data_IF_709530642959
#
_entry.id   IF_709530642959
#
_cell.length_a   1.000
_cell.length_b   1.000
_cell.length_c   1.000
_cell.angle_alpha   90.00
_cell.angle_beta   90.00
_cell.angle_gamma   90.00
#
_symmetry.space_group_name_H-M   'P 1'
#
loop_
_entity.id
_entity.type
_entity.pdbx_description
1 polymer ?
#
# COMPACT_ATOMS: atom_id res chain seq x y z
N UNK A 1 -10.34 -14.40 5.40
CA UNK A 1 -10.55 -14.04 6.65
C UNK A 1 -10.91 -15.44 7.12
N UNK A 2 -10.48 -15.81 8.28
CA UNK A 2 -10.41 -17.45 9.37
C UNK A 2 -11.37 -16.32 10.42
N UNK A 3 -12.03 -17.53 11.30
CA UNK A 3 -12.35 -17.25 12.76
C UNK A 3 -12.48 -18.88 13.27
N UNK A 4 -12.26 -19.05 14.33
CA UNK A 4 -12.24 -20.88 14.99
C UNK A 4 -11.56 -20.99 13.88
N UNK A 5 -10.67 -20.89 13.11
CA UNK A 5 -9.94 -22.27 12.76
C UNK A 5 -10.80 -22.34 11.16
N UNK A 6 -11.64 -21.78 10.87
CA UNK A 6 -12.74 -21.57 9.36
C UNK A 6 -12.32 -20.83 8.81
N UNK A 7 -12.40 -20.83 7.17
CA UNK A 7 -12.70 -20.08 6.42
C UNK A 7 -14.33 -18.99 6.35
N UNK A 8 -13.64 -17.93 6.87
CA UNK A 8 -15.65 -16.96 6.85
C UNK A 8 -15.88 -16.62 5.62
N UNK A 9 -14.83 -15.72 4.93
CA UNK A 9 -15.13 -15.07 3.76
C UNK A 9 -13.39 -14.79 3.18
N UNK A 10 -13.56 -14.79 1.75
CA UNK A 10 -12.14 -14.64 1.11
C UNK A 10 -13.07 -13.32 -0.35
N UNK A 11 -12.19 -13.14 -0.58
CA UNK A 11 -12.03 -11.55 -1.96
C UNK A 11 -11.18 -11.30 -2.63
N UNK A 12 -11.07 -10.80 -3.95
CA UNK A 12 -10.17 -10.18 -4.35
C UNK A 12 -10.03 -8.86 -4.53
N UNK A 13 -9.12 -7.89 -4.98
CA UNK A 13 -9.82 -6.50 -5.37
C UNK A 13 -8.47 -6.55 -6.74
N UNK A 14 -9.46 -5.49 -7.82
CA UNK A 14 -8.28 -5.49 -9.22
C UNK A 14 -7.39 -4.45 -9.21
N UNK A 15 -6.63 -4.40 -7.61
CA UNK A 15 -5.81 -3.39 -7.47
C UNK A 15 -4.65 -4.23 -6.43
N UNK A 16 -2.93 -3.42 -6.75
CA UNK A 16 -2.10 -4.25 -6.61
C UNK A 16 -0.79 -3.64 -6.23
N UNK A 17 0.51 -3.87 -6.08
CA UNK A 17 1.93 -3.66 -6.21
C UNK A 17 1.52 -2.53 -7.47
N UNK A 18 1.89 -3.40 -8.68
CA UNK A 18 1.59 -2.61 -10.12
C UNK A 18 1.16 -1.41 -10.14
N UNK A 19 -0.32 -0.97 -9.44
CA UNK A 19 -0.44 0.12 -9.60
C UNK A 19 0.00 1.27 -8.86
N UNK A 20 1.02 0.84 -7.77
CA UNK A 20 1.88 1.70 -7.22
C UNK A 20 3.01 1.77 -7.79
N UNK A 21 3.21 0.88 -8.64
CA UNK A 21 4.51 1.23 -9.61
C UNK A 21 4.13 2.44 -10.79
N UNK A 22 2.61 2.04 -11.28
CA UNK A 22 2.02 3.34 -12.10
C UNK A 22 2.26 4.50 -11.42
N UNK A 23 1.58 4.46 -10.41
CA UNK A 23 1.71 6.06 -10.06
C UNK A 23 2.94 6.23 -9.86
N UNK A 24 4.33 5.96 -9.23
CA UNK A 24 5.38 6.29 -9.26
C UNK A 24 6.39 6.52 -10.28
N UNK A 25 5.55 6.32 -11.16
CA UNK A 25 5.89 6.62 -12.60
C UNK A 25 5.13 7.48 -13.33
N UNK A 26 4.10 7.62 -13.18
CA UNK A 26 3.67 9.04 -13.27
C UNK A 26 3.99 10.50 -12.41
N UNK A 27 4.31 10.13 -10.93
CA UNK A 27 4.22 11.15 -10.11
C UNK A 27 5.89 11.99 -10.23
N UNK A 28 7.01 10.55 -10.59
CA UNK A 28 8.44 10.76 -10.75
C UNK A 28 9.09 11.01 -12.42
N UNK A 29 7.83 10.67 -13.15
CA UNK A 29 8.03 11.41 -14.44
C UNK A 29 9.25 10.05 -15.44
N UNK A 30 9.10 8.78 -14.89
CA UNK A 30 10.10 7.84 -15.02
C UNK A 30 9.44 6.83 -15.42
N UNK A 31 10.10 6.02 -16.32
CA UNK A 31 9.47 4.89 -17.02
C UNK A 31 9.05 3.74 -15.81
N UNK A 32 8.35 2.58 -16.59
CA UNK A 32 7.71 1.78 -15.71
C UNK A 32 8.73 0.70 -14.78
N UNK A 33 9.71 0.70 -15.33
CA UNK A 33 11.14 -0.09 -15.35
C UNK A 33 11.84 0.24 -14.00
N UNK A 34 11.93 1.87 -14.18
CA UNK A 34 12.76 2.17 -13.27
C UNK A 34 12.22 3.09 -11.97
N UNK A 35 10.41 2.80 -12.45
CA UNK A 35 9.60 3.43 -10.98
C UNK A 35 9.69 2.02 -10.61
N UNK A 36 9.73 0.48 -10.81
CA UNK A 36 9.74 -0.46 -10.10
C UNK A 36 10.68 -1.02 -9.03
N UNK A 37 12.39 -0.23 -9.69
CA UNK A 37 13.52 -0.12 -9.20
C UNK A 37 13.11 0.74 -8.29
N UNK A 38 13.00 1.93 -8.50
CA UNK A 38 13.22 2.60 -7.23
C UNK A 38 11.83 2.24 -5.95
N UNK A 39 10.82 2.19 -6.22
CA UNK A 39 9.66 1.30 -5.00
C UNK A 39 10.75 0.39 -4.22
N UNK A 40 11.16 -0.67 -5.17
CA UNK A 40 11.56 -1.86 -4.22
C UNK A 40 13.06 -1.10 -3.61
N UNK A 41 14.17 -0.40 -3.84
CA UNK A 41 15.16 0.06 -3.58
C UNK A 41 14.73 1.48 -2.11
N UNK A 42 13.83 2.37 -2.64
CA UNK A 42 13.82 3.79 -2.13
C UNK A 42 11.89 3.78 -1.22
N UNK A 43 11.64 2.54 -1.96
CA UNK A 43 10.18 2.85 -1.70
C UNK A 43 9.81 2.70 0.26
N UNK A 44 9.34 3.54 0.96
CA UNK A 44 8.83 3.34 1.70
C UNK A 44 6.44 3.53 1.97
N UNK A 45 6.13 2.83 2.29
CA UNK A 45 4.33 3.64 2.97
C UNK A 45 4.41 4.59 4.16
N UNK A 46 5.21 4.45 5.21
CA UNK A 46 5.30 5.06 5.56
C UNK A 46 5.91 7.15 5.77
N UNK A 47 5.22 7.88 5.69
CA UNK A 47 5.50 9.35 6.08
C UNK A 47 6.23 9.65 6.66
N UNK A 48 7.15 9.65 7.11
CA UNK A 48 8.19 10.47 8.11
C UNK A 48 8.92 11.61 7.83
N UNK A 49 7.79 12.93 8.30
CA UNK A 49 8.54 14.20 7.58
C UNK A 49 9.38 14.60 8.49
N UNK A 50 9.91 13.71 9.59
CA UNK A 50 11.27 14.22 10.43
C UNK A 50 12.70 13.80 9.70
N UNK A 51 11.96 12.74 8.79
CA UNK A 51 13.64 12.51 8.30
C UNK A 51 14.40 12.97 6.86
N UNK A 52 15.17 13.58 7.78
CA UNK A 52 16.67 14.88 7.03
C UNK A 52 16.81 14.64 5.42
N UNK A 53 16.64 15.13 4.70
CA UNK A 53 16.65 14.74 3.06
C UNK A 53 17.93 14.06 3.45
N UNK A 54 17.73 12.35 3.16
CA UNK A 54 18.97 11.79 2.40
C UNK A 54 19.57 12.77 1.15
N UNK A 55 21.23 12.35 0.64
CA UNK A 55 21.34 13.04 -0.32
C UNK A 55 21.33 12.30 -1.23
N UNK A 56 20.26 11.46 -1.76
CA UNK A 56 19.88 10.90 -2.44
C UNK A 56 19.12 11.59 -3.76
N UNK A 57 19.29 11.89 -5.00
CA UNK A 57 18.26 12.25 -5.88
C UNK A 57 16.76 11.94 -6.07
N UNK A 58 16.39 11.33 -5.09
CA UNK A 58 15.36 11.31 -5.02
C UNK A 58 14.19 11.85 -3.73
N UNK A 59 13.04 12.54 -4.39
CA UNK A 59 12.65 13.23 -3.04
C UNK A 59 11.70 11.99 -2.54
N UNK A 60 12.52 11.44 -1.40
CA UNK A 60 12.12 10.36 -0.69
C UNK A 60 10.62 10.69 -0.12
N UNK A 61 10.44 12.02 0.36
CA UNK A 61 9.38 12.48 0.69
C UNK A 61 8.12 12.22 -0.02
N UNK A 62 8.33 12.46 -0.89
CA UNK A 62 7.32 12.78 -2.39
C UNK A 62 7.25 11.47 -2.65
N UNK A 63 8.17 10.56 -2.98
CA UNK A 63 8.10 8.93 -3.43
C UNK A 63 7.04 8.45 -1.99
N UNK A 64 7.45 8.48 -1.00
CA UNK A 64 6.57 7.97 0.39
C UNK A 64 5.27 8.46 0.20
N UNK A 65 4.46 9.88 -0.31
CA UNK A 65 3.16 10.44 -0.09
C UNK A 65 2.93 9.62 -1.30
N UNK A 66 3.16 9.36 -2.83
CA UNK A 66 2.58 8.32 -3.61
C UNK A 66 2.23 7.29 -3.27
N UNK A 67 3.56 6.59 -2.65
CA UNK A 67 3.23 5.03 -2.50
C UNK A 67 2.16 4.97 -0.98
N UNK A 68 2.13 5.88 -0.09
CA UNK A 68 1.33 6.44 0.93
C UNK A 68 -0.22 6.03 0.24
N UNK A 69 -0.68 7.20 -0.59
CA UNK A 69 -1.98 7.18 -1.05
C UNK A 69 -2.55 5.92 -1.75
N UNK A 70 -1.71 5.27 -2.48
CA UNK A 70 -2.21 4.25 -3.21
C UNK A 70 -2.78 2.89 -2.14
N UNK A 71 -1.92 2.56 -1.14
CA UNK A 71 -1.94 1.87 -0.04
C UNK A 71 -3.38 1.94 1.02
N UNK A 72 -2.98 3.42 1.12
CA UNK A 72 -4.86 4.10 1.86
C UNK A 72 -5.58 3.33 1.04
N UNK A 73 -5.60 3.63 -0.35
CA UNK A 73 -6.80 3.69 -1.38
C UNK A 73 -6.87 1.35 -1.09
N UNK A 74 -6.51 0.68 -1.55
CA UNK A 74 -6.77 -0.58 -1.33
C UNK A 74 -6.94 -1.14 0.32
N UNK A 75 -6.48 -0.08 1.29
CA UNK A 75 -6.84 -0.43 2.50
C UNK A 75 -8.28 -0.47 2.84
N UNK A 76 -8.51 0.86 2.09
CA UNK A 76 -10.17 1.67 2.25
C UNK A 76 -11.07 0.62 1.40
N UNK A 77 -10.31 0.12 0.56
CA UNK A 77 -11.24 -1.08 -0.67
C UNK A 77 -11.47 -2.67 0.16
N UNK A 78 -10.43 -2.63 1.08
CA UNK A 78 -10.38 -3.62 1.94
C UNK A 78 -11.07 -3.96 3.27
N UNK A 79 -11.25 -2.31 3.63
CA UNK A 79 -12.03 -2.30 4.95
C UNK A 79 -13.59 -2.13 4.44
N UNK A 80 -13.71 -1.39 2.78
CA UNK A 80 -15.12 -1.56 2.39
C UNK A 80 -15.92 -2.68 2.19
N UNK A 81 -14.94 -3.52 1.94
CA UNK A 81 -15.21 -5.46 1.65
C UNK A 81 -15.90 -6.09 3.31
N UNK A 82 -14.47 -5.76 4.48
CA UNK A 82 -15.11 -5.93 6.18
C UNK A 82 -16.03 -5.62 5.87
N UNK A 83 -16.55 -4.18 5.74
CA UNK A 83 -18.09 -3.59 6.49
C UNK A 83 -18.86 -4.49 5.88
N UNK A 84 -18.93 -4.28 4.56
CA UNK A 84 -20.01 -5.31 3.87
C UNK A 84 -20.61 -6.69 4.36
N UNK A 85 -19.75 -7.46 5.06
CA UNK A 85 -19.85 -8.55 6.16
C UNK A 85 -20.09 -8.22 7.75
N UNK A 86 -20.11 -7.31 7.83
CA UNK A 86 -20.42 -6.80 9.33
C UNK A 86 -18.86 -7.50 10.56
N UNK A 87 -17.86 -7.07 9.57
CA UNK A 87 -16.42 -7.74 10.39
C UNK A 87 -15.74 -6.32 10.50
N UNK A 88 -15.63 -5.17 10.28
CA UNK A 88 -14.89 -3.63 10.35
C UNK A 88 -14.59 -3.51 11.45
N UNK A 89 -13.23 -3.43 12.32
CA UNK A 89 -13.19 -3.83 13.90
C UNK A 89 -13.37 -4.72 14.56
N UNK A 90 -13.75 -5.88 13.96
CA UNK A 90 -14.14 -7.31 14.60
C UNK A 90 -12.94 -8.37 14.42
N UNK A 91 -11.37 -7.66 14.13
CA UNK A 91 -10.31 -8.86 13.78
C UNK A 91 -9.55 -8.75 15.29
N UNK A 92 -10.13 -9.80 16.03
CA UNK A 92 -9.23 -10.16 17.26
C UNK A 92 -8.19 -11.00 17.16
N UNK A 93 -7.72 -11.27 16.12
CA UNK A 93 -6.61 -12.01 15.61
C UNK A 93 -5.87 -10.50 14.86
N UNK A 94 -6.09 -9.71 14.39
CA UNK A 94 -5.79 -8.83 13.80
C UNK A 94 -5.51 -9.26 12.17
N UNK A 95 -4.45 -8.61 11.44
CA UNK A 95 -4.12 -8.71 10.07
C UNK A 95 -3.01 -8.72 9.47
N UNK A 96 -3.00 -10.40 8.99
CA UNK A 96 -1.46 -10.30 8.63
C UNK A 96 -1.09 -10.06 6.85
N UNK A 97 -0.49 -9.26 6.92
CA UNK A 97 0.26 -9.02 5.34
C UNK A 97 1.50 -9.77 5.18
N UNK A 98 1.44 -10.42 3.92
CA UNK A 98 2.68 -11.50 3.69
C UNK A 98 3.41 -10.56 2.37
#
# INVERSE_FOLDING_TARGET
>A
MYEDGYPLGYGTLAMGSEDVTKDISIGLQVDIKDAEEIKRTHGSAIVQKDRVADDSAIDSLFLADVINARYEEIFMKINSHLKSLDRDGRLAGGVLLI
#
